data_IF_380384284961
#
_entry.id   IF_380384284961
#
_cell.length_a   1.000
_cell.length_b   1.000
_cell.length_c   1.000
_cell.angle_alpha   90.00
_cell.angle_beta   90.00
_cell.angle_gamma   90.00
#
_symmetry.space_group_name_H-M   'P 1'
#
loop_
_entity.id
_entity.type
_entity.pdbx_description
1 polymer ?
#
# COMPACT_ATOMS: atom_id res chain seq x y z
N UNK A 1 18.88 -0.14 2.24
CA UNK A 1 17.42 0.38 2.30
C UNK A 1 15.74 -0.35 2.87
N UNK A 2 15.25 0.39 2.77
CA UNK A 2 14.32 -0.19 4.09
C UNK A 2 13.55 -1.95 3.41
N UNK A 3 13.89 -1.95 1.96
CA UNK A 3 13.24 -3.17 1.39
C UNK A 3 14.44 -4.41 2.04
N UNK A 4 15.99 -3.68 1.35
CA UNK A 4 16.84 -4.66 1.78
C UNK A 4 16.48 -4.90 2.88
N UNK A 5 16.49 -4.56 4.13
CA UNK A 5 16.47 -4.59 5.90
C UNK A 5 14.70 -5.64 5.96
N UNK A 6 13.95 -5.26 5.41
CA UNK A 6 12.59 -6.00 5.35
C UNK A 6 13.12 -7.45 4.59
N UNK A 7 13.76 -7.69 3.44
CA UNK A 7 14.27 -9.01 3.38
C UNK A 7 15.04 -9.44 4.01
N UNK A 8 16.53 -8.90 4.76
CA UNK A 8 17.05 -9.88 5.57
C UNK A 8 16.54 -10.32 6.62
N UNK A 9 14.98 -9.42 7.08
CA UNK A 9 14.11 -9.83 8.54
C UNK A 9 12.87 -10.76 7.89
N UNK A 10 13.04 -10.97 6.89
CA UNK A 10 12.13 -12.26 6.44
C UNK A 10 10.72 -11.58 6.22
N UNK A 11 10.52 -10.68 6.33
CA UNK A 11 8.99 -10.29 6.28
C UNK A 11 8.28 -9.97 5.33
N UNK A 12 6.85 -9.76 5.10
CA UNK A 12 6.30 -9.87 4.09
C UNK A 12 5.64 -9.00 3.56
N UNK A 13 5.92 -8.24 2.22
CA UNK A 13 5.61 -7.29 1.82
C UNK A 13 4.34 -7.33 0.86
N UNK A 14 3.10 -6.60 1.42
CA UNK A 14 1.43 -6.36 0.43
C UNK A 14 1.87 -4.97 -0.45
N UNK A 15 1.54 -5.01 -1.51
CA UNK A 15 1.55 -3.98 -2.29
C UNK A 15 0.24 -3.95 -3.31
N UNK A 16 -0.86 -3.22 -2.52
CA UNK A 16 -1.67 -2.90 -3.20
C UNK A 16 -2.03 -2.95 -5.00
N UNK A 17 -2.88 -3.37 -5.91
CA UNK A 17 -2.37 -3.08 -7.06
C UNK A 17 -2.63 -0.96 -7.56
N UNK A 18 -3.00 -0.08 -6.61
CA UNK A 18 -3.63 0.72 -6.76
C UNK A 18 -1.63 1.84 -7.03
N UNK A 19 -1.26 1.71 -5.52
CA UNK A 19 -0.23 2.46 -5.36
C UNK A 19 1.02 1.72 -6.02
N UNK A 20 0.98 0.33 -6.68
CA UNK A 20 1.49 0.19 -8.45
C UNK A 20 1.50 0.70 -9.20
N UNK A 21 -0.14 0.93 -9.74
CA UNK A 21 -0.42 1.70 -10.60
C UNK A 21 0.29 3.17 -10.90
N UNK A 22 -0.16 3.50 -9.23
CA UNK A 22 0.72 5.05 -9.77
C UNK A 22 2.00 5.31 -9.36
N UNK A 23 2.63 4.03 -9.28
CA UNK A 23 4.17 4.48 -9.08
C UNK A 23 3.96 4.15 -10.81
N UNK A 24 3.72 3.52 -11.57
CA UNK A 24 3.82 3.57 -12.46
C UNK A 24 3.74 3.78 -13.41
N UNK A 25 2.82 5.53 -13.39
CA UNK A 25 2.75 6.57 -13.76
C UNK A 25 3.68 7.41 -13.65
N UNK A 26 4.62 7.30 -13.07
CA UNK A 26 6.35 7.99 -13.35
C UNK A 26 7.12 7.66 -14.40
N UNK A 27 7.05 6.26 -14.92
CA UNK A 27 7.59 6.32 -16.10
C UNK A 27 8.93 5.53 -15.82
N UNK A 28 9.72 5.28 -16.44
CA UNK A 28 11.22 4.30 -16.40
C UNK A 28 11.88 4.76 -15.57
N UNK A 29 12.06 5.29 -14.34
CA UNK A 29 12.74 5.70 -13.02
C UNK A 29 12.55 4.74 -12.00
N UNK A 30 11.65 3.66 -12.11
CA UNK A 30 11.57 2.98 -11.15
C UNK A 30 12.02 1.50 -11.33
N UNK A 31 13.19 1.42 -12.28
CA UNK A 31 13.61 0.12 -12.47
C UNK A 31 14.37 -0.50 -11.06
N UNK A 32 14.15 -0.06 -10.14
CA UNK A 32 14.56 -0.46 -8.93
C UNK A 32 13.26 -1.19 -7.96
N UNK A 33 12.28 -0.56 -8.28
CA UNK A 33 11.01 -1.18 -7.50
C UNK A 33 10.40 -2.06 -8.48
N UNK A 34 10.45 -2.03 -9.65
CA UNK A 34 10.38 -3.06 -10.87
C UNK A 34 11.24 -4.61 -10.18
N UNK A 35 12.79 -4.35 -9.88
CA UNK A 35 13.35 -5.71 -9.72
C UNK A 35 12.91 -5.98 -8.25
N UNK A 36 12.25 -5.61 -7.27
CA UNK A 36 11.89 -5.08 -6.46
C UNK A 36 10.67 -6.05 -6.32
N UNK A 37 9.59 -5.63 -6.99
CA UNK A 37 8.99 -6.71 -7.36
C UNK A 37 8.93 -7.66 -7.59
N UNK A 38 9.63 -7.95 -8.54
CA UNK A 38 9.79 -9.29 -9.37
C UNK A 38 10.82 -10.30 -8.47
N UNK A 39 11.62 -9.95 -7.04
CA UNK A 39 11.58 -11.04 -5.99
C UNK A 39 10.70 -11.32 -5.56
N UNK A 40 10.12 -12.48 -5.87
CA UNK A 40 8.48 -12.76 -5.57
C UNK A 40 8.42 -13.60 -4.49
N UNK A 41 9.93 -14.10 -3.50
CA UNK A 41 10.06 -14.40 -2.82
C UNK A 41 8.66 -13.64 -1.27
N UNK A 42 8.80 -12.70 -1.26
CA UNK A 42 8.69 -11.75 -0.13
C UNK A 42 7.72 -10.69 -0.45
N UNK A 43 6.94 -10.68 -1.45
CA UNK A 43 6.17 -9.37 -2.41
C UNK A 43 5.37 -10.07 -2.57
N UNK A 44 4.17 -9.92 -2.12
CA UNK A 44 2.38 -9.95 -2.61
C UNK A 44 2.19 -9.34 -3.10
N UNK A 45 1.69 -8.90 -4.58
CA UNK A 45 0.56 -7.77 -5.17
C UNK A 45 -0.96 -8.27 -4.92
N UNK A 46 -1.48 -7.34 -4.17
CA UNK A 46 -2.95 -7.37 -3.36
C UNK A 46 -3.70 -6.70 -4.57
N UNK A 47 -4.14 -7.58 -5.57
CA UNK A 47 -5.37 -7.30 -6.50
C UNK A 47 -6.70 -6.67 -5.91
N UNK A 48 -7.48 -5.93 -6.76
CA UNK A 48 -8.70 -6.01 -6.60
C UNK A 48 -9.75 -6.78 -7.00
N UNK A 49 -10.76 -6.94 -6.31
CA UNK A 49 -12.02 -7.77 -6.98
C UNK A 49 -13.29 -6.32 -6.75
N UNK A 50 -14.73 -6.98 -7.19
CA UNK A 50 -15.33 -6.20 -6.86
C UNK A 50 -15.75 -5.82 -5.44
N UNK A 51 -15.86 -6.94 -4.13
CA UNK A 51 -16.41 -6.61 -3.13
C UNK A 51 -15.07 -5.47 -2.73
N UNK A 52 -13.86 -5.73 -2.77
CA UNK A 52 -12.69 -4.87 -2.16
C UNK A 52 -13.08 -3.19 -2.91
N UNK A 53 -13.06 -3.09 -4.05
CA UNK A 53 -13.30 -2.09 -4.80
C UNK A 53 -14.80 -1.51 -4.18
N UNK A 54 -15.41 -1.99 -3.61
CA UNK A 54 -16.74 -1.19 -3.20
C UNK A 54 -16.67 -1.08 -1.38
N UNK A 55 -15.77 -1.49 -1.22
CA UNK A 55 -15.61 -1.45 0.38
C UNK A 55 -14.20 -0.54 0.29
N UNK A 56 -13.57 -0.02 -0.20
CA UNK A 56 -12.34 1.02 -0.87
C UNK A 56 -13.52 2.58 -0.53
N UNK A 57 -14.32 2.09 -1.95
CA UNK A 57 -15.54 3.37 -2.15
C UNK A 57 -16.34 3.63 -0.81
N UNK A 58 -16.62 3.01 -0.17
CA UNK A 58 -17.32 2.79 1.28
C UNK A 58 -16.25 3.77 1.98
N UNK A 59 -15.03 3.32 2.53
CA UNK A 59 -13.85 4.02 3.17
C UNK A 59 -13.82 5.39 3.02
N UNK A 60 -14.02 5.71 1.79
CA UNK A 60 -13.60 7.02 1.10
C UNK A 60 -15.01 7.74 1.18
N UNK A 61 -16.31 7.34 1.03
CA UNK A 61 -17.40 7.78 1.49
C UNK A 61 -17.54 8.34 2.95
N UNK A 62 -17.10 7.49 4.00
CA UNK A 62 -17.54 7.97 5.14
C UNK A 62 -16.24 8.66 5.76
N UNK A 63 -15.13 8.84 5.02
CA UNK A 63 -13.81 9.75 5.54
C UNK A 63 -14.00 11.17 4.85
N UNK A 64 -14.66 11.35 3.68
CA UNK A 64 -14.32 12.18 3.00
C UNK A 64 -13.43 12.63 2.28
N UNK A 65 -12.70 11.47 2.30
CA UNK A 65 -11.24 11.38 1.46
C UNK A 65 -11.24 10.61 0.24
N UNK A 66 -11.16 11.62 -1.09
CA UNK A 66 -11.79 11.27 -2.38
C UNK A 66 -10.38 10.17 -3.41
N UNK A 67 -9.01 9.83 -2.51
CA UNK A 67 -8.10 9.00 -3.00
C UNK A 67 -8.45 7.68 -2.84
N UNK A 68 -8.51 6.64 -3.78
CA UNK A 68 -9.47 5.80 -3.39
C UNK A 68 -8.07 5.03 -4.13
N UNK A 69 -6.85 4.87 -3.76
CA UNK A 69 -5.50 4.38 -4.07
C UNK A 69 -5.57 4.25 -2.62
N UNK A 70 -5.29 5.74 -1.57
CA UNK A 70 -5.15 5.88 0.08
C UNK A 70 -5.75 4.88 0.58
N UNK A 71 -6.98 4.89 0.11
CA UNK A 71 -8.44 3.98 0.93
C UNK A 71 -8.05 2.37 0.61
N UNK A 72 -7.13 2.25 -0.36
CA UNK A 72 -7.01 0.71 -0.53
C UNK A 72 -6.21 0.15 0.40
N UNK A 73 -5.05 1.16 0.39
CA UNK A 73 -3.68 1.04 0.96
C UNK A 73 -4.00 0.21 2.44
N UNK A 74 -5.14 1.62 3.43
CA UNK A 74 -5.68 1.11 4.39
C UNK A 74 -6.44 0.36 4.62
N UNK A 75 -7.09 -0.40 3.65
CA UNK A 75 -8.03 -1.43 3.52
C UNK A 75 -7.27 -2.66 3.94
N UNK A 76 -6.26 -2.73 2.82
CA UNK A 76 -5.13 -3.94 2.42
C UNK A 76 -4.47 -4.50 3.95
N UNK A 77 -4.28 -3.25 4.48
CA UNK A 77 -3.57 -2.94 5.94
C UNK A 77 -4.22 -3.41 7.18
N UNK A 78 -5.31 -3.22 7.36
CA UNK A 78 -6.18 -3.27 8.29
C UNK A 78 -6.28 -4.78 7.99
N UNK A 79 -7.28 -5.66 6.85
CA UNK A 79 -7.23 -6.73 6.64
C UNK A 79 -6.36 -7.62 6.64
N UNK A 80 -5.15 -7.60 6.61
CA UNK A 80 -3.66 -7.79 6.85
C UNK A 80 -3.03 -7.86 8.67
N UNK A 81 -4.04 -6.77 9.09
CA UNK A 81 -3.31 -6.17 10.04
C UNK A 81 -1.54 -6.45 9.82
N UNK A 82 -1.43 -5.64 8.94
CA UNK A 82 0.21 -5.30 9.03
C UNK A 82 0.37 -3.34 9.28
N UNK A 83 1.33 -2.82 9.20
CA UNK A 83 1.83 -1.47 8.90
C UNK A 83 1.87 -1.31 7.87
N UNK A 84 2.05 0.12 7.78
CA UNK A 84 1.99 0.88 6.42
C UNK A 84 2.96 1.65 6.33
N UNK A 85 3.96 1.86 5.78
CA UNK A 85 5.57 2.25 5.14
C UNK A 85 4.60 3.75 4.37
N UNK A 86 4.71 4.75 5.09
CA UNK A 86 4.38 6.29 4.11
C UNK A 86 5.31 7.03 4.03
N UNK A 87 5.80 7.91 3.32
CA UNK A 87 6.38 9.46 3.85
C UNK A 87 5.38 10.20 3.78
N UNK A 88 3.89 10.53 3.78
CA UNK A 88 3.35 11.11 4.10
C UNK A 88 1.88 10.19 5.00
N UNK A 89 2.03 10.48 6.33
CA UNK A 89 1.17 9.58 7.10
C UNK A 89 0.20 10.36 7.48
N UNK A 90 -0.51 11.54 7.03
CA UNK A 90 -1.23 12.42 7.37
C UNK A 90 -2.71 12.13 6.81
N UNK A 91 -2.12 11.99 5.39
CA UNK A 91 -3.07 11.27 4.31
C UNK A 91 -3.97 10.12 4.61
N UNK A 92 -3.42 9.38 5.18
CA UNK A 92 -3.71 7.76 5.55
C UNK A 92 -4.05 7.96 7.13
N UNK A 93 -3.41 9.06 8.05
CA UNK A 93 -4.12 9.02 9.04
C UNK A 93 -5.70 9.75 9.34
N UNK A 94 -6.01 10.36 7.91
CA UNK A 94 -7.08 10.70 8.13
C UNK A 94 -8.21 9.97 7.64
N UNK A 95 -8.01 8.76 6.80
CA UNK A 95 -8.61 7.77 6.65
C UNK A 95 -8.60 6.63 8.06
N UNK A 96 -7.72 6.11 8.42
CA UNK A 96 -7.28 5.49 9.94
C UNK A 96 -6.71 6.44 10.47
N UNK A 97 -7.02 7.06 11.72
CA UNK A 97 -6.29 7.13 12.58
C UNK A 97 -5.47 6.27 13.76
N UNK A 98 -5.96 4.83 13.57
CA UNK A 98 -5.46 3.67 14.76
C UNK A 98 -4.25 3.52 13.32
N UNK A 99 -3.77 3.12 12.81
CA UNK A 99 -3.24 2.53 11.04
C UNK A 99 -1.95 2.50 11.89
N UNK A 100 -1.60 1.35 11.84
CA UNK A 100 0.46 1.56 12.40
C UNK A 100 1.08 1.83 11.26
N UNK A 101 1.78 2.79 11.45
CA UNK A 101 2.31 3.88 10.49
C UNK A 101 3.94 3.31 10.43
N UNK A 102 5.08 3.34 9.60
CA UNK A 102 6.24 3.63 9.78
C UNK A 102 6.55 5.21 8.74
N UNK A 103 7.01 5.85 9.50
CA UNK A 103 7.48 7.21 8.21
C UNK A 103 8.61 6.84 7.99
N UNK A 104 9.36 7.40 6.44
CA UNK A 104 10.31 7.53 5.89
C UNK A 104 10.71 8.61 5.41
#
# INVERSE_FOLDING_TARGET
MLLDEAERAGMSIAVPVGPLAQVWRGGPRQTNLARFINSAALVTIVEWDTPSAMAVGVLCGRTGVADVVDASVVLVARERNHAVVTSDPQELAALDPLLPLVVV
#
